data_IF_349233493077
#
_entry.id   IF_349233493077
#
_cell.length_a   1.000
_cell.length_b   1.000
_cell.length_c   1.000
_cell.angle_alpha   90.00
_cell.angle_beta   90.00
_cell.angle_gamma   90.00
#
_symmetry.space_group_name_H-M   'P 1'
#
loop_
_entity.id
_entity.type
_entity.pdbx_description
1 polymer ?
#
# COMPACT_ATOMS: atom_id res chain seq x y z
N UNK A 1 79.24 77.38 51.19
CA UNK A 1 78.36 76.54 51.65
C UNK A 1 77.39 76.17 50.82
N UNK A 2 77.43 74.74 49.96
CA UNK A 2 77.85 73.34 50.21
C UNK A 2 76.27 72.96 51.07
N UNK A 3 75.73 72.32 50.13
CA UNK A 3 74.82 71.35 50.49
C UNK A 3 73.29 70.78 50.57
N UNK A 4 72.70 70.11 49.59
CA UNK A 4 71.60 69.69 50.30
C UNK A 4 69.98 70.09 49.91
N UNK A 5 69.62 70.45 49.07
CA UNK A 5 68.46 70.37 49.10
C UNK A 5 67.32 69.96 47.90
N UNK A 6 67.79 69.44 46.88
CA UNK A 6 67.14 69.47 45.63
C UNK A 6 67.33 67.47 45.11
N UNK A 7 66.98 66.31 46.00
CA UNK A 7 66.72 65.30 45.89
C UNK A 7 65.40 64.63 46.26
N UNK A 8 64.61 65.00 45.68
CA UNK A 8 63.15 64.44 45.94
C UNK A 8 61.94 64.88 45.01
N UNK A 9 61.89 65.71 43.77
CA UNK A 9 60.94 66.17 42.79
C UNK A 9 61.42 65.47 41.33
N UNK A 10 61.97 64.33 41.40
CA UNK A 10 62.18 63.59 39.95
C UNK A 10 61.61 62.40 39.72
N UNK A 11 60.39 62.07 41.17
CA UNK A 11 60.00 60.79 40.75
C UNK A 11 58.26 61.15 41.14
N UNK A 12 57.94 61.77 40.39
CA UNK A 12 56.24 61.93 40.57
C UNK A 12 55.22 62.37 39.10
N UNK A 13 56.05 62.48 38.10
CA UNK A 13 55.63 62.69 36.46
C UNK A 13 56.46 61.50 35.59
N UNK A 14 56.02 60.42 35.62
CA UNK A 14 55.61 59.57 34.59
C UNK A 14 55.01 57.98 34.82
N UNK A 15 54.09 58.50 35.51
CA UNK A 15 52.96 56.94 35.70
C UNK A 15 51.84 57.54 34.36
N UNK A 16 52.18 57.88 33.27
CA UNK A 16 50.67 57.87 32.85
C UNK A 16 50.05 56.36 32.32
N UNK A 17 49.71 56.28 33.05
CA UNK A 17 48.26 55.15 33.19
C UNK A 17 48.19 54.73 31.35
N UNK A 18 48.92 53.49 30.69
CA UNK A 18 48.70 52.47 30.10
C UNK A 18 47.46 52.50 30.84
N UNK A 19 46.63 53.09 30.23
CA UNK A 19 44.77 52.73 30.17
C UNK A 19 45.06 51.73 29.22
N UNK A 20 44.81 50.29 29.90
CA UNK A 20 44.64 48.88 28.75
C UNK A 20 42.84 49.16 28.13
N UNK A 21 43.14 49.70 26.76
CA UNK A 21 41.99 49.52 26.09
C UNK A 21 40.86 48.48 26.08
N UNK A 22 40.04 49.00 27.18
CA UNK A 22 39.15 48.20 27.64
C UNK A 22 38.05 47.33 26.47
N UNK A 23 38.13 46.23 26.84
CA UNK A 23 37.40 45.94 25.78
C UNK A 23 36.03 46.12 25.57
N UNK A 24 35.63 46.66 24.05
CA UNK A 24 34.08 47.52 24.04
C UNK A 24 33.00 46.71 23.71
N UNK A 25 33.49 45.43 23.64
CA UNK A 25 32.07 44.14 23.38
C UNK A 25 32.06 43.57 24.99
N UNK A 26 30.48 43.46 24.88
CA UNK A 26 30.34 43.36 26.49
C UNK A 26 30.34 41.30 26.20
N UNK A 27 30.69 40.31 26.89
CA UNK A 27 30.10 39.10 26.99
C UNK A 27 31.07 38.39 25.58
N UNK A 28 31.94 39.31 24.97
CA UNK A 28 32.86 38.52 24.18
C UNK A 28 34.23 37.69 25.07
N UNK A 29 33.96 36.12 25.00
CA UNK A 29 35.49 35.54 25.63
C UNK A 29 36.48 35.57 24.84
N UNK A 30 36.09 35.33 23.44
CA UNK A 30 37.53 35.07 22.47
C UNK A 30 38.76 36.35 22.10
N UNK A 31 39.79 36.08 21.54
CA UNK A 31 40.59 36.72 21.42
C UNK A 31 40.57 37.91 20.17
N UNK A 32 40.88 39.13 20.50
CA UNK A 32 40.56 40.28 19.67
C UNK A 32 40.90 40.03 18.35
N UNK A 33 42.19 39.31 18.28
CA UNK A 33 42.91 39.05 16.59
C UNK A 33 41.54 37.90 15.97
N UNK A 34 40.74 37.24 16.58
CA UNK A 34 39.64 36.73 15.72
C UNK A 34 38.79 37.06 14.94
N UNK A 35 38.79 38.50 15.33
CA UNK A 35 37.84 39.48 14.77
C UNK A 35 38.39 40.56 13.76
N UNK A 36 39.66 41.16 14.75
CA UNK A 36 40.62 42.58 14.16
C UNK A 36 41.27 42.35 13.42
N UNK A 37 42.03 42.90 12.59
CA UNK A 37 43.37 42.72 12.01
C UNK A 37 44.35 43.94 12.57
N UNK A 38 45.48 43.36 13.18
CA UNK A 38 46.29 44.37 13.92
C UNK A 38 47.06 45.40 13.04
N UNK A 39 46.85 45.70 12.02
CA UNK A 39 47.21 46.80 11.22
C UNK A 39 46.00 48.04 11.37
N UNK A 40 44.52 47.28 11.36
CA UNK A 40 43.62 48.49 11.72
C UNK A 40 42.62 48.42 12.55
N UNK A 41 41.96 48.71 13.64
CA UNK A 41 40.84 48.30 14.33
C UNK A 41 39.53 48.21 13.79
N UNK A 42 39.36 48.62 12.37
CA UNK A 42 38.56 49.28 12.21
C UNK A 42 38.20 48.29 10.96
N UNK A 43 39.32 47.69 10.61
CA UNK A 43 39.26 46.36 9.36
C UNK A 43 38.85 45.06 10.31
N UNK A 44 37.48 44.32 9.69
CA UNK A 44 37.20 43.26 10.91
C UNK A 44 37.34 42.01 9.64
N UNK A 45 38.19 40.83 10.36
CA UNK A 45 38.01 39.86 9.41
C UNK A 45 37.38 38.50 10.36
N UNK A 46 35.65 38.33 9.96
CA UNK A 46 35.72 36.95 10.93
C UNK A 46 34.75 35.74 9.80
N UNK A 47 35.04 34.94 9.76
CA UNK A 47 34.15 33.85 9.47
C UNK A 47 33.11 33.26 10.12
N UNK A 48 31.89 33.63 9.10
CA UNK A 48 30.68 32.96 9.71
C UNK A 48 30.70 31.74 9.97
N UNK A 49 31.69 30.63 8.68
CA UNK A 49 31.32 29.80 9.14
C UNK A 49 31.65 28.59 10.00
N UNK A 50 32.55 29.25 10.89
CA UNK A 50 32.87 29.15 11.88
C UNK A 50 31.65 28.81 13.12
N UNK A 51 30.42 29.54 12.70
CA UNK A 51 29.01 29.69 13.70
C UNK A 51 28.57 28.25 12.99
N UNK A 52 27.33 28.49 14.03
CA UNK A 52 25.50 27.66 13.72
C UNK A 52 25.07 28.58 12.89
N UNK A 53 25.23 29.67 12.28
CA UNK A 53 24.50 30.24 11.31
C UNK A 53 25.36 30.54 10.49
N UNK A 54 25.33 30.02 9.16
CA UNK A 54 25.97 30.26 7.76
C UNK A 54 25.39 31.15 7.05
N UNK A 55 25.92 32.55 6.61
CA UNK A 55 25.61 33.41 6.10
C UNK A 55 25.51 33.27 4.67
N UNK A 56 24.42 32.46 3.71
CA UNK A 56 24.22 32.20 2.43
C UNK A 56 22.77 32.75 2.39
N UNK A 57 23.20 33.36 0.58
CA UNK A 57 22.10 33.85 -0.42
C UNK A 57 22.10 35.19 0.25
N UNK A 58 20.60 35.69 0.56
CA UNK A 58 20.54 37.32 1.00
C UNK A 58 21.38 37.29 2.22
N UNK A 59 21.29 36.63 3.25
CA UNK A 59 22.08 37.11 4.41
C UNK A 59 23.34 37.38 3.82
N UNK A 60 23.87 36.68 3.60
CA UNK A 60 25.72 36.86 2.89
C UNK A 60 25.99 38.85 2.30
N UNK A 61 25.13 39.27 2.04
CA UNK A 61 25.41 40.86 1.63
C UNK A 61 25.15 41.63 2.96
N UNK A 62 24.71 40.85 3.87
CA UNK A 62 24.52 42.06 5.05
C UNK A 62 25.98 42.37 6.43
N UNK A 63 25.73 43.33 6.84
CA UNK A 63 26.35 43.93 7.60
C UNK A 63 26.39 43.47 8.94
N UNK A 64 27.50 43.11 9.67
CA UNK A 64 27.28 42.80 11.10
C UNK A 64 26.08 43.47 11.87
N UNK A 65 25.73 44.63 11.63
CA UNK A 65 24.57 45.25 12.36
C UNK A 65 23.53 45.44 12.46
N UNK A 66 23.36 44.28 11.18
CA UNK A 66 22.36 43.80 10.69
C UNK A 66 21.58 42.86 11.35
N UNK A 67 22.25 42.08 12.18
CA UNK A 67 21.85 41.34 13.42
C UNK A 67 22.66 41.32 14.34
N UNK A 68 23.41 41.47 14.46
CA UNK A 68 24.57 41.60 16.05
C UNK A 68 24.18 43.06 16.51
N UNK A 69 23.73 43.14 17.78
CA UNK A 69 24.54 44.81 18.48
C UNK A 69 25.77 44.38 18.74
N UNK A 70 26.83 45.64 18.04
CA UNK A 70 28.43 45.19 18.29
C UNK A 70 28.86 45.36 19.30
N UNK A 71 27.96 45.91 20.44
CA UNK A 71 28.53 45.69 21.94
C UNK A 71 27.83 44.40 22.75
N UNK A 72 27.40 43.65 22.38
CA UNK A 72 26.90 42.50 22.77
C UNK A 72 26.34 41.69 21.87
N UNK A 73 27.13 40.33 21.23
CA UNK A 73 26.96 39.50 20.71
C UNK A 73 26.18 38.43 20.93
N UNK A 74 25.85 38.45 22.08
CA UNK A 74 25.32 37.58 22.90
C UNK A 74 23.21 37.20 22.73
N UNK A 75 22.41 38.13 21.97
CA UNK A 75 21.17 38.49 22.11
C UNK A 75 20.61 37.76 20.91
N UNK A 76 21.07 37.47 19.69
CA UNK A 76 20.79 36.81 18.72
C UNK A 76 20.86 35.33 18.57
N UNK A 77 19.91 34.27 18.40
CA UNK A 77 19.87 33.18 17.90
C UNK A 77 19.81 32.92 16.39
N UNK A 78 19.95 31.53 15.86
CA UNK A 78 19.99 31.33 15.02
C UNK A 78 19.24 30.69 14.12
N UNK A 79 17.39 31.41 15.18
CA UNK A 79 16.59 30.60 14.24
C UNK A 79 15.99 31.70 13.51
N UNK A 80 15.06 31.82 12.37
CA UNK A 80 14.67 32.46 11.51
C UNK A 80 13.55 33.60 12.17
N UNK A 81 12.95 33.21 13.48
CA UNK A 81 12.29 34.22 14.18
C UNK A 81 13.21 35.12 15.35
N UNK A 82 14.22 35.14 15.07
CA UNK A 82 14.99 35.74 16.04
C UNK A 82 15.39 37.49 15.03
N UNK A 83 14.91 37.35 13.74
CA UNK A 83 15.12 38.20 12.85
C UNK A 83 13.85 38.58 11.91
N UNK A 84 13.14 37.36 11.79
CA UNK A 84 11.94 37.03 10.92
C UNK A 84 10.78 37.42 11.77
N UNK A 85 9.82 38.07 11.14
CA UNK A 85 8.25 38.21 11.93
C UNK A 85 7.63 36.98 11.38
N UNK A 86 6.80 36.32 11.74
CA UNK A 86 6.13 35.47 11.65
C UNK A 86 4.64 35.38 10.64
N UNK A 87 4.52 36.01 9.35
CA UNK A 87 3.61 36.17 8.80
C UNK A 87 2.42 35.28 8.73
N UNK A 88 2.45 34.11 8.89
CA UNK A 88 1.90 32.87 9.08
C UNK A 88 1.13 33.00 10.60
N UNK A 89 1.36 33.90 11.58
CA UNK A 89 0.76 34.29 12.64
C UNK A 89 0.54 32.50 13.21
N UNK A 90 1.73 31.86 13.49
CA UNK A 90 1.11 30.74 14.60
C UNK A 90 0.54 29.59 13.96
N UNK A 91 0.06 29.64 12.72
CA UNK A 91 -0.75 28.91 11.87
C UNK A 91 0.21 27.63 11.17
N UNK A 92 1.18 28.20 11.18
CA UNK A 92 2.43 26.95 10.32
C UNK A 92 3.23 26.56 11.56
N UNK A 93 4.18 25.51 11.07
CA UNK A 93 5.45 25.06 11.59
C UNK A 93 6.38 26.72 11.72
N UNK A 94 6.98 26.56 13.20
CA UNK A 94 8.64 27.37 12.97
C UNK A 94 9.62 27.19 12.47
N UNK A 95 9.63 26.00 11.72
CA UNK A 95 10.64 25.51 11.05
C UNK A 95 10.21 25.94 9.48
N UNK A 96 10.81 27.17 9.33
CA UNK A 96 10.92 28.17 8.33
C UNK A 96 11.52 27.59 6.95
N UNK A 97 12.40 26.94 7.16
CA UNK A 97 13.38 26.22 6.57
C UNK A 97 12.92 25.08 5.13
N UNK A 98 11.30 24.66 6.25
CA UNK A 98 10.41 24.00 5.24
C UNK A 98 9.96 24.11 4.03
N UNK A 99 9.63 24.84 4.36
CA UNK A 99 8.87 26.10 2.84
C UNK A 99 9.84 27.40 1.95
N UNK A 100 10.69 27.75 3.29
CA UNK A 100 11.25 29.43 2.79
C UNK A 100 12.79 28.76 2.70
N UNK A 101 13.74 29.79 1.92
CA UNK A 101 15.23 29.31 1.86
C UNK A 101 16.05 30.43 2.34
N UNK A 102 17.07 30.60 2.12
CA UNK A 102 18.06 31.60 2.19
C UNK A 102 18.20 32.45 1.14
N UNK A 103 17.57 31.91 0.24
CA UNK A 103 17.34 32.74 -1.39
C UNK A 103 16.82 34.01 -0.89
N UNK A 104 15.10 33.44 -0.33
CA UNK A 104 14.17 34.08 -0.69
C UNK A 104 13.00 33.28 0.10
N UNK A 105 11.74 34.39 0.36
CA UNK A 105 11.02 33.41 0.78
C UNK A 105 9.67 32.77 0.18
N UNK A 106 10.28 33.22 -1.45
CA UNK A 106 8.95 32.45 -2.43
C UNK A 106 9.54 30.83 -2.09
N UNK A 107 8.19 30.27 -2.11
CA UNK A 107 8.25 28.56 -2.42
C UNK A 107 8.60 27.96 -3.98
N UNK A 108 9.77 27.38 -4.14
CA UNK A 108 10.01 27.52 -5.52
C UNK A 108 10.29 25.74 -5.58
N UNK A 109 10.23 25.07 -4.92
CA UNK A 109 9.79 23.43 -5.07
C UNK A 109 8.44 22.93 -4.26
N UNK A 110 7.46 22.93 -4.59
CA UNK A 110 5.93 22.87 -4.52
C UNK A 110 5.93 21.26 -4.43
N UNK A 111 6.26 20.38 -5.42
CA UNK A 111 6.13 19.14 -5.13
C UNK A 111 6.72 18.53 -3.85
N UNK A 112 8.08 19.40 -3.55
CA UNK A 112 8.69 18.45 -2.64
C UNK A 112 8.18 18.89 -1.32
N UNK A 113 7.69 19.93 -1.49
CA UNK A 113 7.09 20.34 -0.02
C UNK A 113 5.49 19.55 0.48
N UNK A 114 4.60 19.19 -0.67
CA UNK A 114 3.68 18.17 -0.55
C UNK A 114 4.33 16.68 -0.93
N UNK A 115 5.17 16.31 -1.07
CA UNK A 115 5.36 15.07 -1.23
C UNK A 115 5.14 14.14 0.16
N UNK A 116 5.31 14.89 1.60
CA UNK A 116 4.88 14.19 3.20
C UNK A 116 3.83 14.51 3.38
N UNK A 117 3.32 15.50 2.31
CA UNK A 117 1.87 15.70 3.51
C UNK A 117 0.48 14.90 3.23
N UNK A 118 -0.57 14.92 3.85
CA UNK A 118 -1.56 14.03 3.43
C UNK A 118 -2.29 14.30 1.71
N UNK A 119 -1.50 15.69 1.33
CA UNK A 119 -2.16 15.05 -0.05
C UNK A 119 -0.42 15.80 -0.67
N UNK A 120 0.07 14.33 -1.21
CA UNK A 120 0.88 14.55 -2.27
C UNK A 120 0.67 15.30 -3.51
N UNK A 121 0.96 15.72 -4.05
CA UNK A 121 0.64 16.32 -5.78
C UNK A 121 1.27 15.13 -6.67
N UNK A 122 0.29 14.37 -7.11
CA UNK A 122 -0.20 13.53 -7.83
C UNK A 122 -0.83 13.93 -9.39
N UNK A 123 -0.61 13.21 -10.69
CA UNK A 123 -0.62 13.63 -11.48
C UNK A 123 -1.26 14.73 -12.10
N UNK A 124 -2.92 15.42 -12.44
CA UNK A 124 -2.84 16.42 -12.95
C UNK A 124 -2.72 17.83 -11.51
N UNK A 125 -2.97 16.80 -10.76
CA UNK A 125 -2.63 18.34 -8.99
C UNK A 125 -1.95 19.39 -9.01
N UNK A 126 -0.38 18.57 -9.61
CA UNK A 126 0.95 19.23 -9.68
C UNK A 126 0.46 20.89 -10.63
N UNK A 127 -0.34 20.75 -11.44
CA UNK A 127 -0.59 21.49 -12.52
C UNK A 127 -1.86 22.80 -11.57
N UNK A 128 -2.67 23.21 -10.45
CA UNK A 128 -3.26 23.50 -10.30
C UNK A 128 -2.87 24.24 -9.48
N UNK A 129 -3.45 25.55 -9.70
CA UNK A 129 -3.10 27.00 -8.79
C UNK A 129 -3.35 27.07 -7.63
N UNK A 130 -2.00 27.26 -6.58
CA UNK A 130 -2.32 27.27 -5.48
C UNK A 130 -3.78 27.60 -4.21
N UNK A 131 -4.09 29.24 -5.05
CA UNK A 131 -5.66 29.49 -4.74
C UNK A 131 -6.39 28.65 -4.82
N UNK A 132 -6.11 27.72 -5.67
CA UNK A 132 -7.56 26.71 -5.79
C UNK A 132 -7.72 26.10 -4.22
N UNK A 133 -6.65 25.47 -3.67
CA UNK A 133 -6.73 24.49 -2.69
C UNK A 133 -6.71 25.42 -1.13
N UNK A 134 -5.75 26.25 -1.35
CA UNK A 134 -5.32 27.06 0.00
C UNK A 134 -5.79 27.99 -0.14
N UNK A 135 -7.23 28.44 -0.10
CA UNK A 135 -7.98 29.50 -0.19
C UNK A 135 -7.74 30.76 1.06
N UNK A 136 -7.02 30.27 1.94
CA UNK A 136 -6.89 31.64 2.57
C UNK A 136 -5.56 31.90 2.82
N UNK A 137 -4.52 31.50 1.65
CA UNK A 137 -3.39 31.57 1.37
C UNK A 137 -2.67 32.82 1.54
N UNK A 138 -3.54 34.25 1.53
CA UNK A 138 -3.48 35.66 1.47
C UNK A 138 -3.45 35.82 3.22
N UNK A 139 -4.08 35.48 3.75
CA UNK A 139 -4.18 35.55 5.33
C UNK A 139 -2.83 34.48 6.12
N UNK A 140 -1.99 34.04 5.03
CA UNK A 140 -0.86 33.31 5.78
C UNK A 140 -1.81 31.52 5.88
N UNK A 141 -1.99 31.58 5.52
CA UNK A 141 -3.03 30.12 6.06
C UNK A 141 -3.11 29.07 4.74
N UNK A 142 -2.81 28.15 4.84
CA UNK A 142 -2.37 27.24 3.80
C UNK A 142 -3.01 25.59 3.93
N UNK A 143 -3.41 25.94 5.53
CA UNK A 143 -3.97 24.49 5.69
C UNK A 143 -5.22 24.58 5.03
N UNK A 144 -5.37 22.95 4.41
CA UNK A 144 -6.68 22.11 4.00
C UNK A 144 -7.48 21.73 4.58
N UNK A 145 -8.65 21.54 4.62
CA UNK A 145 -10.13 21.25 5.38
C UNK A 145 -9.99 19.64 5.46
N UNK A 146 -9.43 19.19 4.45
CA UNK A 146 -10.42 17.88 3.54
C UNK A 146 -9.45 17.13 2.37
N UNK A 147 -9.14 16.26 2.26
CA UNK A 147 -8.00 15.64 1.16
C UNK A 147 -9.28 14.62 0.25
N UNK A 148 -9.96 14.44 0.75
CA UNK A 148 -11.29 13.47 0.35
C UNK A 148 -11.38 14.46 -1.24
N UNK A 149 -11.77 13.28 -2.51
CA UNK A 149 -11.95 13.71 -3.82
C UNK A 149 -13.13 14.63 -4.00
N UNK A 150 -13.99 14.06 -3.37
CA UNK A 150 -15.53 14.27 -3.85
C UNK A 150 -15.95 15.69 -2.98
N UNK A 151 -15.05 16.00 -2.58
CA UNK A 151 -15.23 17.60 -1.78
C UNK A 151 -14.68 19.04 -2.29
N UNK A 152 -14.03 18.19 -3.91
CA UNK A 152 -13.72 19.02 -4.88
C UNK A 152 -14.40 18.82 -6.42
N UNK A 153 -14.88 17.22 -6.39
CA UNK A 153 -15.27 16.69 -7.71
C UNK A 153 -16.09 16.56 -7.46
N UNK A 154 -17.21 16.98 -6.95
CA UNK A 154 -18.56 16.63 -6.47
C UNK A 154 -19.74 16.64 -7.53
N UNK A 155 -18.56 17.89 -8.42
CA UNK A 155 -19.97 17.62 -9.48
C UNK A 155 -19.67 16.59 -11.17
N UNK A 156 -18.21 16.86 -11.02
CA UNK A 156 -17.58 15.89 -11.90
C UNK A 156 -18.11 13.84 -11.77
N UNK A 157 -17.80 13.97 -10.30
CA UNK A 157 -18.61 12.74 -9.96
C UNK A 157 -20.29 12.54 -10.38
N UNK A 158 -21.30 13.82 -10.31
CA UNK A 158 -22.80 13.93 -10.64
C UNK A 158 -22.73 13.56 -12.28
N UNK A 159 -21.52 14.49 -13.18
CA UNK A 159 -21.63 14.90 -14.53
C UNK A 159 -21.40 13.75 -15.12
N UNK A 160 -21.20 12.62 -14.86
CA UNK A 160 -20.48 11.39 -15.54
C UNK A 160 -21.90 10.39 -15.70
N UNK A 161 -21.99 9.91 -17.02
CA UNK A 161 -23.32 9.32 -17.43
C UNK A 161 -22.89 7.91 -18.07
N UNK A 162 -21.39 7.48 -18.52
CA UNK A 162 -21.03 6.35 -18.85
C UNK A 162 -19.66 6.03 -18.01
N UNK A 163 -20.26 5.14 -17.10
CA UNK A 163 -20.75 4.16 -16.29
C UNK A 163 -21.47 6.06 -15.29
N UNK A 164 -22.60 5.62 -15.02
CA UNK A 164 -23.16 6.85 -13.99
C UNK A 164 -23.10 6.11 -12.97
N UNK A 165 -22.14 7.27 -12.22
CA UNK A 165 -21.85 6.79 -10.91
C UNK A 165 -22.74 6.59 -9.83
N UNK A 166 -23.94 7.53 -10.32
CA UNK A 166 -25.28 7.78 -9.05
C UNK A 166 -26.22 6.49 -9.60
N UNK A 167 -26.30 6.44 -10.47
CA UNK A 167 -27.25 5.05 -11.06
C UNK A 167 -26.62 4.19 -10.26
N UNK A 168 -25.61 3.68 -10.53
CA UNK A 168 -25.03 2.41 -10.27
C UNK A 168 -24.88 2.03 -8.78
N UNK A 169 -25.00 3.52 -7.95
CA UNK A 169 -24.76 3.64 -6.51
C UNK A 169 -22.42 3.64 -6.53
N UNK A 170 -22.28 4.20 -6.94
CA UNK A 170 -20.19 3.94 -7.26
C UNK A 170 -20.18 4.73 -5.71
N UNK A 171 -19.46 4.35 -5.41
CA UNK A 171 -18.33 4.81 -4.04
C UNK A 171 -17.84 6.00 -4.75
N UNK A 172 -17.81 6.96 -3.61
CA UNK A 172 -17.22 8.32 -3.55
C UNK A 172 -15.67 8.32 -3.50
N UNK A 173 -15.39 7.08 -3.12
CA UNK A 173 -13.80 6.50 -2.64
C UNK A 173 -13.12 6.34 -4.24
N UNK A 174 -13.37 7.25 -4.67
CA UNK A 174 -12.55 7.93 -6.09
C UNK A 174 -11.27 6.44 -6.51
N UNK A 175 -10.56 6.00 -5.80
CA UNK A 175 -9.37 4.94 -6.09
C UNK A 175 -9.59 3.79 -5.48
N UNK A 176 -10.90 3.65 -5.71
CA UNK A 176 -11.02 2.10 -5.68
C UNK A 176 -10.86 2.05 -7.14
N UNK A 177 -11.31 2.88 -8.17
CA UNK A 177 -11.66 2.67 -9.23
C UNK A 177 -10.21 3.38 -10.33
N UNK A 178 -9.94 4.74 -10.05
CA UNK A 178 -9.19 5.60 -10.58
C UNK A 178 -7.74 5.91 -10.04
N UNK A 179 -6.99 6.12 -10.92
CA UNK A 179 -5.37 6.82 -10.53
C UNK A 179 -4.76 8.06 -10.49
N UNK A 180 -4.67 8.49 -9.92
CA UNK A 180 -4.44 10.00 -9.96
C UNK A 180 -3.28 9.78 -11.27
N UNK A 181 -2.51 9.33 -11.59
CA UNK A 181 -1.36 9.13 -12.83
C UNK A 181 -2.03 8.94 -13.75
N UNK A 182 -3.48 7.78 -14.09
CA UNK A 182 -3.95 7.50 -14.99
C UNK A 182 -5.54 7.04 -14.86
N UNK A 183 -6.27 8.67 -14.60
CA UNK A 183 -7.48 8.42 -14.33
C UNK A 183 -8.43 7.62 -15.28
N UNK A 184 -8.15 7.61 -16.53
CA UNK A 184 -8.89 6.68 -17.75
C UNK A 184 -7.81 6.04 -18.20
N UNK A 185 -8.23 4.68 -18.42
CA UNK A 185 -9.12 3.89 -17.92
C UNK A 185 -9.40 3.61 -16.42
N UNK A 186 -10.78 3.63 -15.87
CA UNK A 186 -10.73 3.19 -14.46
C UNK A 186 -10.22 1.73 -14.59
N UNK A 187 -9.41 1.18 -13.13
CA UNK A 187 -9.37 -0.21 -12.66
C UNK A 187 -10.82 -0.88 -12.54
N UNK A 188 -10.97 -1.94 -12.51
CA UNK A 188 -11.44 -2.99 -11.79
C UNK A 188 -11.22 -4.01 -11.14
N UNK A 189 -10.90 -4.01 -10.28
CA UNK A 189 -9.33 -5.24 -9.79
C UNK A 189 -10.65 -6.98 -9.90
N UNK A 190 -11.59 -6.60 -9.19
CA UNK A 190 -12.70 -7.71 -8.79
C UNK A 190 -13.41 -8.03 -10.04
N UNK A 191 -13.27 -7.33 -11.27
CA UNK A 191 -14.57 -7.52 -12.22
C UNK A 191 -14.86 -9.19 -13.22
N UNK A 192 -12.81 -9.52 -12.41
CA UNK A 192 -12.76 -10.97 -12.87
C UNK A 192 -13.64 -12.25 -12.36
N UNK A 193 -14.09 -11.74 -11.13
CA UNK A 193 -14.69 -12.64 -10.29
C UNK A 193 -16.27 -12.39 -10.95
N UNK A 194 -16.43 -11.86 -11.38
CA UNK A 194 -18.16 -11.69 -12.01
C UNK A 194 -17.71 -12.36 -13.37
N UNK A 195 -17.11 -12.14 -14.03
CA UNK A 195 -16.80 -12.48 -15.76
C UNK A 195 -15.54 -12.31 -16.45
N UNK A 196 -14.44 -13.35 -16.63
CA UNK A 196 -13.24 -12.91 -16.82
C UNK A 196 -13.25 -12.30 -18.28
N UNK A 197 -12.87 -11.12 -18.07
CA UNK A 197 -12.47 -10.23 -19.00
C UNK A 197 -11.41 -9.53 -19.49
N UNK A 198 -10.72 -9.77 -18.41
CA UNK A 198 -9.26 -9.06 -17.95
C UNK A 198 -8.38 -10.15 -18.17
N UNK A 199 -8.72 -11.87 -17.79
CA UNK A 199 -8.62 -12.92 -17.99
C UNK A 199 -9.35 -14.02 -18.95
N UNK A 200 -8.65 -15.03 -19.21
CA UNK A 200 -9.46 -15.77 -20.22
C UNK A 200 -9.11 -15.12 -21.28
N UNK A 201 -10.11 -15.88 -22.13
CA UNK A 201 -10.36 -15.83 -23.40
C UNK A 201 -10.92 -14.36 -24.10
N UNK A 202 -11.19 -13.68 -23.02
CA UNK A 202 -11.86 -12.20 -23.56
C UNK A 202 -10.82 -11.37 -23.28
N UNK A 203 -9.66 -11.64 -22.33
CA UNK A 203 -8.42 -10.51 -22.27
C UNK A 203 -8.10 -10.04 -23.92
N UNK A 204 -7.85 -8.62 -23.05
CA UNK A 204 -7.11 -7.68 -24.52
C UNK A 204 -8.15 -7.94 -25.67
N UNK A 205 -9.02 -7.91 -25.37
CA UNK A 205 -10.18 -8.18 -27.15
C UNK A 205 -11.08 -6.57 -26.19
N UNK A 206 -11.17 -6.43 -25.62
CA UNK A 206 -12.42 -5.24 -25.43
C UNK A 206 -11.80 -3.94 -24.19
N UNK A 207 -11.98 -2.95 -24.49
CA UNK A 207 -11.81 -1.82 -24.11
C UNK A 207 -12.77 -0.05 -23.58
N UNK A 208 -13.70 -0.97 -23.93
CA UNK A 208 -14.83 0.06 -23.15
C UNK A 208 -16.37 -0.99 -22.59
N UNK A 209 -16.51 -0.71 -20.96
CA UNK A 209 -17.49 -1.51 -20.48
C UNK A 209 -18.89 -1.21 -21.60
N UNK A 210 -19.41 -0.11 -21.94
CA UNK A 210 -20.64 -0.36 -22.95
C UNK A 210 -20.45 -1.28 -24.04
N UNK A 211 -19.65 -2.17 -24.19
CA UNK A 211 -19.42 -3.30 -24.97
C UNK A 211 -20.28 -4.42 -24.62
N UNK A 212 -20.40 -4.66 -22.97
CA UNK A 212 -21.13 -5.29 -22.35
C UNK A 212 -22.14 -5.19 -22.03
N UNK A 213 -22.08 -3.95 -21.36
CA UNK A 213 -23.07 -3.22 -20.40
C UNK A 213 -23.28 -1.92 -21.08
N UNK A 214 -24.52 -2.40 -21.79
CA UNK A 214 -25.34 -1.37 -22.76
C UNK A 214 -26.17 -0.19 -22.43
N UNK A 215 -26.91 -0.88 -21.09
CA UNK A 215 -27.31 0.10 -20.35
C UNK A 215 -26.25 1.22 -19.25
N UNK A 216 -26.39 2.31 -19.47
CA UNK A 216 -25.41 2.83 -18.85
C UNK A 216 -25.98 3.21 -17.30
N UNK A 217 -27.28 3.31 -17.28
CA UNK A 217 -27.59 3.88 -15.98
C UNK A 217 -27.55 2.29 -15.04
N UNK A 218 -27.56 0.90 -15.34
CA UNK A 218 -27.94 -0.25 -14.67
C UNK A 218 -26.80 -1.32 -15.93
N UNK A 219 -25.56 -1.24 -14.50
CA UNK A 219 -24.56 -2.69 -15.53
C UNK A 219 -24.66 -4.08 -15.14
N UNK A 220 -25.69 -3.89 -14.40
CA UNK A 220 -26.14 -5.41 -13.78
C UNK A 220 -26.80 -6.37 -15.33
N UNK A 221 -27.24 -5.00 -15.89
CA UNK A 221 -27.91 -5.60 -17.30
C UNK A 221 -26.41 -5.02 -18.53
N UNK A 222 -26.83 -6.88 -19.06
CA UNK A 222 -25.87 -7.12 -20.20
C UNK A 222 -26.28 -8.44 -21.18
N UNK A 223 -25.56 -8.41 -21.95
CA UNK A 223 -26.04 -9.84 -22.95
C UNK A 223 -24.98 -10.49 -23.78
N UNK A 224 -25.32 -12.02 -23.96
CA UNK A 224 -24.01 -12.79 -24.39
C UNK A 224 -24.36 -12.76 -25.66
N UNK A 225 -25.51 -12.58 -26.03
CA UNK A 225 -26.62 -12.91 -27.68
C UNK A 225 -25.91 -11.48 -28.59
N UNK A 226 -25.37 -11.03 -28.21
CA UNK A 226 -24.94 -9.70 -29.13
C UNK A 226 -23.78 -9.77 -29.98
N UNK A 227 -22.35 -10.83 -29.32
CA UNK A 227 -21.16 -10.93 -29.68
C UNK A 227 -21.08 -12.41 -30.32
N UNK A 228 -21.67 -13.55 -29.74
CA UNK A 228 -21.20 -14.69 -29.70
C UNK A 228 -22.72 -15.50 -30.14
N UNK A 229 -22.70 -16.26 -31.53
CA UNK A 229 -24.33 -17.20 -31.56
C UNK A 229 -24.60 -17.90 -30.34
N UNK A 230 -25.77 -17.66 -29.68
CA UNK A 230 -26.43 -18.66 -29.03
C UNK A 230 -27.66 -19.19 -29.38
N UNK A 231 -27.87 -20.04 -30.38
CA UNK A 231 -29.34 -20.39 -31.03
C UNK A 231 -30.66 -20.34 -29.82
N UNK A 232 -31.40 -20.35 -29.71
CA UNK A 232 -32.22 -20.66 -28.40
C UNK A 232 -32.64 -21.89 -28.01
N UNK A 233 -33.16 -22.37 -29.64
CA UNK A 233 -33.88 -23.45 -29.53
C UNK A 233 -32.71 -24.75 -29.43
N UNK A 234 -31.50 -24.78 -30.23
CA UNK A 234 -30.23 -25.19 -29.58
C UNK A 234 -29.90 -25.56 -28.22
N UNK A 235 -30.27 -24.27 -27.58
CA UNK A 235 -29.70 -24.42 -26.49
C UNK A 235 -30.92 -25.02 -25.23
N UNK A 236 -32.02 -24.66 -25.45
CA UNK A 236 -33.44 -25.65 -25.25
C UNK A 236 -33.73 -27.24 -25.00
N UNK A 237 -32.50 -27.28 -26.64
CA UNK A 237 -32.76 -28.83 -26.74
C UNK A 237 -31.61 -29.50 -25.82
N UNK A 238 -30.25 -28.54 -25.64
CA UNK A 238 -29.25 -29.19 -24.69
C UNK A 238 -29.62 -28.73 -23.23
N UNK A 239 -30.27 -27.84 -23.04
CA UNK A 239 -30.71 -28.00 -21.81
C UNK A 239 -32.15 -28.59 -21.19
N UNK A 240 -32.69 -29.48 -21.73
CA UNK A 240 -33.86 -29.65 -21.37
C UNK A 240 -33.69 -30.98 -20.34
N UNK A 241 -34.45 -30.74 -19.56
CA UNK A 241 -34.52 -31.75 -17.95
C UNK A 241 -33.64 -30.65 -17.22
N UNK A 242 -32.69 -29.71 -17.54
CA UNK A 242 -32.62 -28.86 -16.66
C UNK A 242 -33.29 -27.85 -15.48
N UNK A 243 -33.55 -28.12 -14.46
CA UNK A 243 -34.59 -27.31 -13.27
C UNK A 243 -33.76 -26.21 -13.41
N UNK A 244 -34.73 -25.02 -13.67
CA UNK A 244 -34.34 -23.32 -13.53
C UNK A 244 -33.76 -22.72 -14.75
N UNK A 245 -33.77 -23.79 -15.40
CA UNK A 245 -33.18 -23.21 -16.64
C UNK A 245 -33.89 -21.93 -17.95
N UNK A 246 -33.52 -20.71 -17.97
CA UNK A 246 -34.08 -19.98 -18.49
C UNK A 246 -32.95 -19.22 -19.68
N UNK A 247 -33.28 -19.13 -20.89
CA UNK A 247 -32.44 -18.79 -22.25
C UNK A 247 -32.45 -17.23 -21.89
N UNK A 248 -32.04 -16.82 -20.69
CA UNK A 248 -31.63 -15.22 -20.37
C UNK A 248 -29.46 -15.19 -19.89
N UNK A 249 -29.25 -13.92 -20.39
CA UNK A 249 -27.70 -13.58 -20.05
C UNK A 249 -27.65 -13.90 -18.59
N UNK A 250 -28.09 -13.36 -17.50
CA UNK A 250 -28.24 -13.38 -16.02
C UNK A 250 -28.24 -14.66 -15.86
N UNK A 251 -29.36 -15.77 -16.17
CA UNK A 251 -29.69 -17.15 -15.49
C UNK A 251 -28.35 -18.00 -16.57
N UNK A 252 -28.16 -17.61 -17.60
CA UNK A 252 -26.74 -18.21 -18.24
C UNK A 252 -25.78 -18.11 -17.33
N UNK A 253 -25.33 -17.10 -17.09
CA UNK A 253 -24.06 -16.51 -16.18
C UNK A 253 -23.93 -17.33 -14.58
N UNK A 254 -25.05 -17.58 -13.82
CA UNK A 254 -25.45 -18.08 -12.74
C UNK A 254 -24.97 -19.55 -13.13
N UNK A 255 -24.81 -19.81 -13.80
CA UNK A 255 -24.72 -21.60 -14.50
C UNK A 255 -22.91 -21.31 -15.05
N UNK A 256 -22.86 -20.87 -15.79
CA UNK A 256 -21.51 -20.73 -16.83
C UNK A 256 -21.27 -19.43 -16.29
N UNK A 257 -20.16 -19.34 -15.24
CA UNK A 257 -19.75 -18.28 -14.45
C UNK A 257 -18.70 -17.44 -15.38
N UNK A 258 -17.71 -18.82 -16.55
CA UNK A 258 -16.55 -17.76 -17.64
C UNK A 258 -17.25 -17.96 -18.93
N UNK A 259 -18.61 -18.21 -18.74
CA UNK A 259 -19.39 -18.04 -20.07
C UNK A 259 -18.95 -19.62 -20.73
N UNK A 260 -17.95 -20.28 -20.63
CA UNK A 260 -18.02 -21.54 -21.29
C UNK A 260 -18.63 -23.06 -21.08
N UNK A 261 -19.35 -23.30 -21.92
CA UNK A 261 -19.75 -24.72 -21.73
C UNK A 261 -19.49 -25.39 -20.95
N UNK A 262 -18.09 -25.53 -20.41
CA UNK A 262 -17.38 -26.52 -19.95
C UNK A 262 -17.78 -26.57 -18.67
N UNK A 263 -18.00 -25.79 -17.80
CA UNK A 263 -18.12 -25.33 -16.28
C UNK A 263 -19.17 -26.43 -15.86
N UNK A 264 -20.31 -26.61 -16.40
CA UNK A 264 -21.73 -27.50 -15.48
C UNK A 264 -21.11 -29.10 -15.84
N UNK A 265 -20.04 -29.25 -16.20
CA UNK A 265 -19.84 -30.72 -16.68
C UNK A 265 -17.89 -30.92 -15.91
N UNK A 266 -17.84 -31.83 -15.05
CA UNK A 266 -16.80 -32.14 -14.25
C UNK A 266 -15.70 -31.39 -14.05
N UNK A 267 -16.00 -30.89 -12.30
CA UNK A 267 -15.31 -31.98 -11.81
C UNK A 267 -15.68 -32.73 -10.17
N UNK A 268 -17.18 -32.85 -10.05
CA UNK A 268 -17.49 -33.53 -8.31
C UNK A 268 -16.52 -34.70 -8.51
N UNK A 269 -16.38 -35.48 -9.53
CA UNK A 269 -15.97 -37.02 -9.86
C UNK A 269 -14.74 -37.07 -9.50
N UNK A 270 -13.60 -35.99 -10.24
CA UNK A 270 -12.35 -36.36 -9.68
C UNK A 270 -11.69 -35.22 -8.63
N UNK A 271 -12.72 -33.86 -8.02
CA UNK A 271 -11.81 -33.00 -7.52
C UNK A 271 -13.12 -33.02 -6.09
N UNK A 272 -14.38 -33.37 -6.18
CA UNK A 272 -14.90 -32.69 -4.55
C UNK A 272 -16.00 -33.29 -4.02
N UNK A 273 -16.35 -34.79 -5.07
CA UNK A 273 -16.88 -36.06 -4.57
C UNK A 273 -17.68 -36.11 -5.52
N UNK A 274 -17.38 -38.03 -6.29
CA UNK A 274 -18.39 -38.33 -7.28
C UNK A 274 -19.24 -38.39 -7.27
N UNK A 275 -20.47 -37.72 -7.27
CA UNK A 275 -21.66 -37.48 -7.32
C UNK A 275 -22.38 -38.03 -8.49
N UNK A 276 -21.66 -38.39 -9.38
CA UNK A 276 -22.17 -38.48 -10.94
C UNK A 276 -21.31 -40.21 -10.81
N UNK A 277 -20.23 -40.62 -10.76
CA UNK A 277 -20.31 -41.55 -11.30
C UNK A 277 -19.56 -42.94 -9.74
N UNK A 278 -19.95 -41.75 -8.44
CA UNK A 278 -19.51 -42.90 -7.28
C UNK A 278 -20.97 -42.95 -6.65
N UNK A 279 -21.05 -43.59 -5.25
CA UNK A 279 -21.91 -44.23 -4.16
C UNK A 279 -23.39 -43.32 -4.28
N UNK A 280 -23.21 -41.87 -4.56
CA UNK A 280 -24.42 -40.70 -4.83
C UNK A 280 -24.66 -40.41 -5.71
N UNK A 281 -24.74 -41.53 -6.58
CA UNK A 281 -25.15 -41.23 -8.16
C UNK A 281 -26.19 -41.33 -8.24
N UNK A 282 -27.57 -40.44 -8.68
CA UNK A 282 -29.08 -40.86 -8.62
C UNK A 282 -29.30 -40.66 -7.13
N UNK A 283 -28.53 -39.94 -6.10
CA UNK A 283 -29.12 -39.53 -4.52
C UNK A 283 -29.97 -38.53 -4.19
N UNK A 284 -29.55 -37.51 -5.58
CA UNK A 284 -30.07 -35.98 -4.87
C UNK A 284 -31.48 -35.55 -6.61
N UNK A 285 -31.86 -34.53 -6.30
CA UNK A 285 -32.74 -34.24 -7.17
C UNK A 285 -33.05 -32.66 -7.70
N UNK A 286 -31.66 -32.19 -6.61
CA UNK A 286 -31.51 -30.94 -7.26
C UNK A 286 -30.46 -30.73 -6.33
N UNK A 287 -29.48 -29.48 -6.77
CA UNK A 287 -28.43 -28.81 -5.85
C UNK A 287 -28.57 -28.02 -4.28
N UNK A 288 -29.41 -27.72 -4.07
CA UNK A 288 -29.82 -27.45 -2.66
C UNK A 288 -30.22 -28.70 -1.87
N UNK A 289 -29.60 -30.25 -2.37
CA UNK A 289 -30.00 -31.30 -1.78
C UNK A 289 -28.28 -31.86 -1.38
N UNK A 290 -27.34 -30.45 -1.79
CA UNK A 290 -26.01 -30.48 -0.94
C UNK A 290 -25.44 -29.30 -0.83
N UNK A 291 -26.20 -27.74 -0.97
CA UNK A 291 -25.73 -26.64 -1.03
C UNK A 291 -26.79 -26.36 -0.53
N UNK A 292 -26.35 -26.16 0.89
CA UNK A 292 -27.69 -25.24 2.26
C UNK A 292 -27.41 -23.80 2.25
N UNK A 293 -26.84 -23.20 1.31
CA UNK A 293 -26.67 -21.41 1.36
C UNK A 293 -27.27 -21.32 -0.22
N UNK A 294 -28.01 -20.45 0.06
CA UNK A 294 -28.68 -19.97 -1.82
C UNK A 294 -27.87 -18.59 -2.21
N UNK A 295 -27.42 -18.39 -1.13
CA UNK A 295 -26.35 -17.18 -1.73
C UNK A 295 -25.03 -17.38 -1.79
N UNK A 296 -24.40 -18.60 -1.35
CA UNK A 296 -23.31 -19.27 -1.40
C UNK A 296 -23.36 -20.92 -1.82
N UNK A 297 -23.12 -21.08 -2.86
CA UNK A 297 -23.34 -22.47 -3.53
C UNK A 297 -21.87 -23.10 -3.12
N UNK A 298 -20.63 -22.77 -2.63
CA UNK A 298 -19.56 -23.12 -1.54
C UNK A 298 -20.15 -23.85 -0.60
N UNK A 299 -21.31 -23.78 0.39
CA UNK A 299 -21.39 -24.30 1.90
C UNK A 299 -22.44 -25.54 1.19
N UNK A 300 -21.64 -26.76 1.70
CA UNK A 300 -22.16 -27.87 1.82
C UNK A 300 -22.56 -28.49 2.63
N UNK A 301 -23.36 -29.71 3.26
CA UNK A 301 -23.45 -30.26 4.51
C UNK A 301 -23.69 -31.59 4.02
N UNK A 302 -22.73 -32.16 4.51
CA UNK A 302 -22.84 -33.59 4.49
C UNK A 302 -23.12 -34.59 5.55
N UNK A 303 -23.36 -34.24 7.06
CA UNK A 303 -23.53 -34.62 7.97
C UNK A 303 -24.98 -34.31 7.99
N UNK A 304 -25.78 -33.53 7.35
CA UNK A 304 -27.10 -33.76 7.58
C UNK A 304 -27.85 -35.12 6.45
N UNK A 305 -26.58 -36.01 6.01
CA UNK A 305 -27.18 -36.68 5.39
C UNK A 305 -26.37 -38.31 5.72
N UNK A 306 -25.39 -38.43 5.94
CA UNK A 306 -24.36 -38.95 6.70
C UNK A 306 -24.72 -38.96 8.32
N UNK A 307 -25.00 -40.18 9.36
CA UNK A 307 -24.96 -40.14 10.64
C UNK A 307 -22.74 -40.49 10.71
N UNK A 308 -22.32 -39.11 11.51
CA UNK A 308 -20.97 -39.18 11.80
C UNK A 308 -21.14 -39.02 13.06
N UNK A 309 -20.97 -40.32 14.27
CA UNK A 309 -21.38 -40.18 15.67
C UNK A 309 -20.48 -39.48 16.19
N UNK A 310 -20.58 -38.42 16.87
CA UNK A 310 -19.75 -36.82 16.92
C UNK A 310 -18.36 -37.32 18.21
N UNK A 311 -19.17 -38.23 19.32
CA UNK A 311 -18.42 -39.11 20.36
C UNK A 311 -17.50 -40.03 19.59
N UNK A 312 -17.60 -41.10 18.66
CA UNK A 312 -16.65 -41.69 18.50
C UNK A 312 -15.80 -40.70 17.42
N UNK A 313 -16.13 -40.28 16.35
CA UNK A 313 -15.33 -38.95 15.42
C UNK A 313 -14.36 -38.25 16.41
N UNK A 314 -14.57 -38.03 17.47
CA UNK A 314 -13.76 -37.18 17.71
C UNK A 314 -12.61 -37.76 18.50
N UNK A 315 -12.80 -39.02 19.22
CA UNK A 315 -12.18 -40.10 19.99
C UNK A 315 -10.99 -40.13 18.68
N UNK A 316 -11.78 -40.60 17.46
CA UNK A 316 -10.71 -40.88 16.56
C UNK A 316 -9.97 -39.59 15.41
N UNK A 317 -9.61 -38.39 16.19
CA UNK A 317 -9.60 -37.41 15.93
C UNK A 317 -8.89 -36.22 16.84
N UNK A 318 -8.47 -37.55 18.22
CA UNK A 318 -8.42 -36.69 19.40
C UNK A 318 -6.78 -36.83 19.02
N UNK A 319 -5.95 -35.33 19.34
CA UNK A 319 -4.60 -35.04 19.34
C UNK A 319 -4.83 -34.42 17.62
N UNK A 320 -5.24 -34.51 16.57
CA UNK A 320 -5.24 -33.36 15.62
C UNK A 320 -5.50 -32.13 15.46
N UNK A 321 -4.41 -31.07 15.89
CA UNK A 321 -4.62 -29.59 15.90
C UNK A 321 -5.30 -29.04 14.79
N UNK A 322 -6.40 -28.13 15.44
CA UNK A 322 -7.23 -27.60 13.93
C UNK A 322 -8.61 -28.09 13.55
N UNK A 323 -8.86 -29.77 14.37
CA UNK A 323 -9.89 -30.23 14.15
C UNK A 323 -10.97 -29.79 14.98
N UNK A 324 -12.21 -29.26 13.91
CA UNK A 324 -13.68 -29.09 14.82
C UNK A 324 -14.65 -29.95 13.70
N UNK A 325 -15.87 -30.49 14.49
CA UNK A 325 -16.90 -31.35 14.05
C UNK A 325 -17.61 -30.20 13.15
N UNK A 326 -17.18 -30.43 11.84
CA UNK A 326 -18.32 -29.35 10.83
C UNK A 326 -17.42 -29.92 9.80
N UNK A 327 -18.55 -29.74 8.52
CA UNK A 327 -18.36 -29.97 7.14
C UNK A 327 -17.40 -29.92 6.59
N UNK A 328 -17.75 -28.23 6.60
CA UNK A 328 -15.78 -27.48 5.77
C UNK A 328 -14.75 -27.97 6.78
N UNK A 329 -14.81 -28.02 7.81
CA UNK A 329 -13.45 -28.63 8.73
C UNK A 329 -12.96 -29.82 7.73
N UNK A 330 -13.93 -30.59 8.02
CA UNK A 330 -14.07 -32.40 7.48
C UNK A 330 -13.21 -32.01 5.79
N UNK A 331 -14.01 -31.47 4.99
CA UNK A 331 -13.16 -31.41 3.54
C UNK A 331 -12.33 -31.01 3.23
N UNK A 332 -11.48 -30.26 4.07
CA UNK A 332 -10.19 -29.73 4.50
C UNK A 332 -9.51 -30.61 4.38
N UNK A 333 -9.41 -31.58 5.21
CA UNK A 333 -8.71 -32.79 5.07
C UNK A 333 -9.05 -34.19 4.65
N UNK A 334 -10.28 -34.28 3.84
CA UNK A 334 -11.08 -35.38 3.06
C UNK A 334 -11.47 -34.51 2.01
N UNK A 335 -10.93 -34.63 1.19
CA UNK A 335 -11.66 -33.55 -0.22
C UNK A 335 -12.55 -34.46 -0.77
N UNK A 336 -12.71 -35.53 -0.29
CA UNK A 336 -13.40 -37.06 -1.53
C UNK A 336 -14.54 -37.45 -0.75
N UNK A 337 -14.75 -36.54 0.65
CA UNK A 337 -15.56 -37.26 1.13
C UNK A 337 -15.33 -38.41 1.89
N UNK A 338 -14.54 -39.12 1.43
CA UNK A 338 -13.89 -40.78 2.23
C UNK A 338 -13.16 -40.62 2.99
N UNK A 339 -12.87 -41.38 3.84
CA UNK A 339 -12.21 -41.48 5.37
C UNK A 339 -10.82 -41.54 3.99
N UNK A 340 -10.08 -40.32 4.45
CA UNK A 340 -8.69 -40.10 3.51
C UNK A 340 -7.75 -41.06 4.22
N UNK A 341 -7.31 -41.75 3.52
CA UNK A 341 -5.75 -42.31 3.96
C UNK A 341 -4.42 -41.05 3.55
N UNK A 342 -4.03 -40.17 4.59
CA UNK A 342 -3.11 -39.95 4.80
C UNK A 342 -1.81 -39.57 2.98
N UNK A 343 -2.04 -40.85 2.70
CA UNK A 343 -0.95 -41.22 1.63
C UNK A 343 -1.82 -39.72 0.12
N UNK A 344 -2.79 -39.35 0.10
CA UNK A 344 -3.63 -38.55 -0.66
C UNK A 344 -2.47 -37.23 -0.60
N UNK A 345 -1.39 -36.84 -0.09
CA UNK A 345 -0.75 -35.30 -0.20
C UNK A 345 0.29 -35.90 -0.78
N UNK A 346 0.70 -37.15 -1.26
CA UNK A 346 1.61 -36.92 -2.25
C UNK A 346 0.63 -36.78 -3.73
N UNK A 347 -0.44 -37.24 -3.72
CA UNK A 347 -0.94 -36.94 -5.43
C UNK A 347 -1.86 -35.79 -5.93
N UNK A 348 -2.34 -35.39 -4.75
CA UNK A 348 -3.40 -34.16 -4.70
C UNK A 348 -2.71 -33.02 -3.93
N UNK A 349 -1.85 -32.76 -3.52
CA UNK A 349 -1.23 -31.84 -2.43
C UNK A 349 0.56 -31.58 -2.69
N UNK A 350 1.26 -32.05 -1.64
CA UNK A 350 2.90 -32.22 -1.88
C UNK A 350 3.27 -33.12 -1.50
N UNK A 351 4.08 -33.72 -2.12
CA UNK A 351 4.74 -35.33 -1.33
C UNK A 351 5.55 -35.07 -0.62
N UNK A 352 4.52 -35.41 0.54
CA UNK A 352 5.29 -35.56 2.20
C UNK A 352 5.61 -37.04 2.80
N UNK A 353 4.84 -38.39 2.13
CA UNK A 353 5.23 -39.39 2.06
C UNK A 353 6.13 -40.24 0.92
N UNK A 354 6.60 -39.33 -0.17
CA UNK A 354 7.48 -40.18 -1.53
C UNK A 354 8.21 -38.94 -1.79
N UNK A 355 9.06 -38.90 -2.49
CA UNK A 355 10.11 -37.86 -2.61
C UNK A 355 11.00 -37.63 -1.48
N UNK A 356 11.85 -36.12 -1.50
CA UNK A 356 12.82 -35.99 -0.91
C UNK A 356 12.73 -35.32 0.69
N UNK A 357 10.87 -35.30 0.91
CA UNK A 357 10.51 -34.55 2.61
C UNK A 357 9.94 -35.77 3.17
N UNK A 358 10.07 -37.10 2.28
CA UNK A 358 9.39 -38.40 2.96
C UNK A 358 10.43 -38.60 4.03
N UNK A 359 9.61 -38.28 5.25
CA UNK A 359 10.07 -38.94 6.74
C UNK A 359 10.27 -37.85 7.74
N UNK A 360 10.32 -36.09 6.99
CA UNK A 360 11.03 -34.82 7.00
C UNK A 360 9.80 -34.37 7.80
N UNK A 361 8.17 -34.85 8.53
CA UNK A 361 7.36 -34.38 8.95
C UNK A 361 6.80 -35.38 10.39
N UNK A 362 6.92 -34.66 11.26
CA UNK A 362 6.95 -35.74 12.38
C UNK A 362 5.20 -36.21 12.80
N UNK A 363 4.60 -36.24 11.84
CA UNK A 363 3.17 -35.88 11.94
C UNK A 363 2.17 -35.02 12.95
N UNK A 364 3.10 -33.23 12.61
CA UNK A 364 2.83 -32.33 13.34
C UNK A 364 3.09 -31.04 12.03
N UNK A 365 1.42 -31.20 11.60
CA UNK A 365 1.12 -30.33 10.00
C UNK A 365 1.49 -28.88 10.54
N UNK A 366 2.12 -28.53 11.63
CA UNK A 366 2.45 -27.37 11.72
C UNK A 366 3.50 -26.73 11.22
N UNK A 367 4.37 -27.78 10.78
CA UNK A 367 6.10 -28.26 10.39
C UNK A 367 5.62 -27.22 9.10
N UNK A 368 4.77 -27.14 8.22
CA UNK A 368 4.54 -27.10 6.84
C UNK A 368 3.04 -26.11 7.14
N UNK A 369 2.95 -25.91 7.81
CA UNK A 369 1.44 -25.01 7.56
C UNK A 369 1.13 -24.11 9.09
N UNK A 370 1.62 -22.79 8.56
CA UNK A 370 1.81 -22.02 9.10
C UNK A 370 0.59 -21.52 10.27
N UNK A 371 -0.38 -21.25 9.92
CA UNK A 371 -2.07 -21.13 10.53
C UNK A 371 -2.55 -22.59 10.79
N UNK A 372 -2.91 -22.63 11.92
CA UNK A 372 -3.66 -23.38 12.73
C UNK A 372 -5.08 -23.42 12.14
N UNK A 373 -5.68 -22.75 12.03
CA UNK A 373 -6.84 -22.25 11.24
C UNK A 373 -7.18 -22.77 10.05
N UNK A 374 -6.32 -22.15 9.15
CA UNK A 374 -6.26 -22.09 7.37
C UNK A 374 -4.77 -23.05 7.06
N UNK A 375 -5.37 -24.57 6.85
CA UNK A 375 -4.30 -25.39 6.79
C UNK A 375 -3.66 -25.03 4.98
N UNK A 376 -4.42 -24.28 4.27
CA UNK A 376 -3.77 -23.39 2.69
C UNK A 376 -2.87 -22.70 2.92
N UNK A 377 -2.48 -22.19 4.25
CA UNK A 377 -1.38 -21.10 4.69
C UNK A 377 -0.40 -21.84 4.61
N UNK A 378 0.83 -22.13 4.11
CA UNK A 378 1.85 -22.69 4.62
C UNK A 378 3.68 -22.10 4.18
N UNK A 379 4.49 -22.37 4.19
CA UNK A 379 5.44 -21.68 4.58
C UNK A 379 6.43 -22.90 3.79
N UNK A 380 7.27 -22.92 2.96
CA UNK A 380 8.72 -23.71 2.74
C UNK A 380 9.75 -23.46 3.23
N UNK A 381 9.98 -21.96 3.47
CA UNK A 381 11.02 -21.12 4.12
C UNK A 381 11.29 -21.26 5.21
N UNK A 382 10.29 -21.90 6.29
CA UNK A 382 10.92 -22.28 7.60
C UNK A 382 11.68 -23.70 7.35
N UNK A 383 11.61 -24.35 6.27
CA UNK A 383 12.34 -26.43 6.16
C UNK A 383 13.68 -25.65 5.35
N UNK A 384 13.48 -24.79 4.11
CA UNK A 384 14.45 -24.67 3.23
C UNK A 384 14.76 -23.40 3.74
N UNK A 385 15.65 -22.98 3.24
CA UNK A 385 16.96 -21.34 3.37
C UNK A 385 16.64 -21.06 1.51
N UNK A 386 16.12 -20.71 1.17
CA UNK A 386 16.20 -20.55 0.21
C UNK A 386 16.17 -18.44 0.13
N UNK A 387 17.61 -18.25 -0.45
CA UNK A 387 18.04 -17.09 -0.37
C UNK A 387 17.21 -16.06 -1.30
N UNK A 388 16.52 -14.93 -1.05
CA UNK A 388 15.77 -14.04 -1.68
C UNK A 388 16.55 -13.81 -3.30
N UNK A 389 17.44 -12.87 -2.87
CA UNK A 389 18.44 -12.37 -4.17
C UNK A 389 18.64 -13.45 -4.68
N UNK A 390 19.02 -14.60 -4.39
CA UNK A 390 19.19 -15.56 -5.56
C UNK A 390 18.32 -16.50 -6.30
N UNK A 391 17.13 -16.44 -5.81
CA UNK A 391 16.02 -17.05 -6.28
C UNK A 391 15.51 -15.55 -6.83
N UNK A 392 15.52 -14.66 -6.84
CA UNK A 392 15.33 -13.37 -7.74
C UNK A 392 16.09 -13.08 -8.80
N UNK A 393 17.24 -13.69 -8.89
CA UNK A 393 18.60 -13.78 -9.68
C UNK A 393 18.06 -14.76 -10.73
N UNK A 394 17.50 -15.95 -9.95
CA UNK A 394 17.22 -17.08 -11.16
C UNK A 394 15.97 -17.10 -11.87
N UNK A 395 14.59 -16.29 -11.50
CA UNK A 395 13.27 -15.54 -12.21
C UNK A 395 13.67 -14.30 -12.73
N UNK A 396 14.68 -13.76 -12.69
CA UNK A 396 14.40 -12.51 -13.92
C UNK A 396 13.76 -12.57 -14.74
N UNK A 397 13.60 -13.70 -15.69
CA UNK A 397 12.68 -13.56 -16.86
C UNK A 397 11.37 -14.20 -16.52
N UNK A 398 10.93 -14.57 -15.37
CA UNK A 398 9.20 -15.24 -15.04
C UNK A 398 8.57 -14.02 -14.55
N UNK A 399 7.93 -13.78 -15.55
CA UNK A 399 6.43 -12.55 -15.74
C UNK A 399 5.63 -12.88 -14.10
N UNK A 400 5.71 -12.06 -13.65
CA UNK A 400 4.61 -12.15 -12.46
C UNK A 400 5.42 -13.06 -11.05
N UNK A 401 6.26 -13.06 -11.19
CA UNK A 401 7.67 -13.84 -10.11
C UNK A 401 7.37 -13.02 -8.47
N UNK A 402 6.77 -14.14 -8.13
CA UNK A 402 6.74 -13.71 -6.51
C UNK A 402 7.43 -14.01 -5.48
N UNK A 403 8.46 -13.60 -4.68
CA UNK A 403 8.97 -14.72 -3.38
C UNK A 403 8.38 -14.91 -2.31
N UNK A 404 7.36 -16.18 -2.55
CA UNK A 404 6.02 -16.52 -1.83
C UNK A 404 6.03 -17.94 -1.96
N UNK A 405 5.64 -18.48 -0.63
CA UNK A 405 5.79 -20.12 -0.89
C UNK A 405 4.65 -20.41 -1.37
N UNK A 406 3.25 -19.75 -1.56
CA UNK A 406 2.28 -19.99 -2.86
C UNK A 406 2.51 -19.97 -3.69
N UNK A 407 3.09 -18.75 -4.45
CA UNK A 407 3.07 -18.68 -5.61
C UNK A 407 4.79 -19.57 -6.18
N UNK A 408 5.67 -20.06 -5.33
CA UNK A 408 6.57 -21.23 -5.41
C UNK A 408 6.06 -22.48 -5.53
N UNK A 409 4.60 -22.58 -5.36
CA UNK A 409 3.81 -24.00 -4.85
C UNK A 409 3.28 -23.83 -6.30
N UNK A 410 2.70 -22.60 -6.89
CA UNK A 410 1.77 -22.51 -8.35
C UNK A 410 2.60 -23.41 -9.46
N UNK A 411 3.77 -22.64 -9.59
CA UNK A 411 5.35 -23.34 -10.33
C UNK A 411 5.60 -24.30 -9.71
N UNK A 412 5.91 -24.51 -9.00
CA UNK A 412 7.02 -25.97 -8.53
C UNK A 412 6.13 -26.71 -7.70
N UNK A 413 4.63 -27.81 -7.37
CA UNK A 413 4.00 -28.45 -7.02
C UNK A 413 5.02 -29.21 -6.30
N UNK A 414 5.61 -30.14 -6.52
CA UNK A 414 6.73 -30.98 -5.93
C UNK A 414 7.73 -30.99 -5.40
N UNK A 415 7.49 -29.33 -5.79
CA UNK A 415 9.42 -28.97 -5.51
C UNK A 415 10.50 -29.08 -5.78
N UNK A 416 10.52 -29.23 -7.12
CA UNK A 416 11.90 -29.37 -7.64
C UNK A 416 11.91 -28.43 -8.75
N UNK A 417 13.23 -28.05 -9.03
CA UNK A 417 13.78 -26.87 -9.72
C UNK A 417 13.06 -27.17 -11.60
N UNK A 418 13.19 -28.96 -11.45
CA UNK A 418 12.47 -29.23 -12.62
C UNK A 418 11.15 -29.31 -13.35
N UNK A 419 10.12 -28.62 -12.23
CA UNK A 419 8.80 -28.45 -12.87
C UNK A 419 8.49 -27.34 -13.94
N UNK A 420 8.24 -27.78 -15.07
CA UNK A 420 8.54 -26.71 -15.88
C UNK A 420 7.74 -25.74 -15.86
#
# INVERSE_FOLDING_TARGET
MVKWRHLLLCIMIFFQQLQAQQNPHKNLSMGCEKCHVTTSWTEIHFDHDQTNFQLAGKHARLNCQSCHNIQDFSKIDASCTSCHEDIHQGKMSSDCDRCHQFRGWEILDTEEIHKDTRFPLLGRHVLVDCWSCHKNQAQGDFALGTTECVSCHQQDYLAVENPNHVSNAFSTSCQECHNMDNWRPAFLPDHDSFFPIFSGSHSGVWNDCKTCHQEPANFSQFTCFSCHEHNQAKMDDKHRGIPGYVFESSACLDCHPSGSESELGKDHDSRFFPIYSGTHSGAWQGCSDCHVDSQNRQVVSCIDCHEHNPAKTDAQHSGISGYVYATQNCLNCHPTGEKGEFREHDNLYFPIFSGKHRNKWDNDCSICHIDPNNRKVFSCFNCHEHNQSKMDDKHREVRDYVYESQACYECHPTGREEDD
#
